data_IF_649431619365
#
_entry.id   IF_649431619365
#
_cell.length_a   1.000
_cell.length_b   1.000
_cell.length_c   1.000
_cell.angle_alpha   90.00
_cell.angle_beta   90.00
_cell.angle_gamma   90.00
#
_symmetry.space_group_name_H-M   'P 1'
#
loop_
_entity.id
_entity.type
_entity.pdbx_description
1 polymer ?
#
# COMPACT_ATOMS: atom_id res chain seq x y z
N UNK A 1 -29.43 -15.80 -64.82
CA UNK A 1 -29.59 -14.63 -64.43
C UNK A 1 -28.69 -14.72 -62.83
N UNK A 2 -28.19 -15.59 -62.98
CA UNK A 2 -27.16 -16.13 -62.21
C UNK A 2 -25.38 -15.10 -61.60
N UNK A 3 -25.62 -14.23 -62.38
CA UNK A 3 -23.87 -13.77 -61.54
C UNK A 3 -24.28 -12.80 -60.33
N UNK A 4 -25.50 -12.33 -60.48
CA UNK A 4 -25.62 -11.06 -59.37
C UNK A 4 -26.26 -12.17 -57.61
N UNK A 5 -26.72 -13.28 -58.23
CA UNK A 5 -26.67 -13.87 -56.27
C UNK A 5 -25.54 -14.38 -55.98
N UNK A 6 -24.97 -14.42 -56.95
CA UNK A 6 -23.09 -15.20 -56.32
C UNK A 6 -22.66 -14.21 -56.02
N UNK A 7 -22.54 -12.88 -56.14
CA UNK A 7 -21.80 -12.00 -55.80
C UNK A 7 -22.34 -11.10 -54.66
N UNK A 8 -23.90 -11.30 -54.08
CA UNK A 8 -24.38 -10.83 -53.09
C UNK A 8 -24.01 -11.73 -51.98
N UNK A 9 -23.96 -13.51 -52.04
CA UNK A 9 -23.64 -14.27 -50.82
C UNK A 9 -22.21 -13.83 -50.52
N UNK A 10 -21.27 -13.55 -51.91
CA UNK A 10 -19.71 -13.35 -51.49
C UNK A 10 -20.09 -11.76 -50.41
N UNK A 11 -20.61 -11.24 -51.17
CA UNK A 11 -20.89 -9.81 -49.93
C UNK A 11 -21.14 -10.10 -48.24
N UNK A 12 -22.14 -10.85 -48.36
CA UNK A 12 -23.08 -11.14 -47.20
C UNK A 12 -21.94 -12.16 -46.39
N UNK A 13 -21.06 -12.98 -46.81
CA UNK A 13 -19.89 -14.09 -46.39
C UNK A 13 -18.97 -13.03 -45.77
N UNK A 14 -18.41 -11.66 -46.27
CA UNK A 14 -17.47 -10.67 -46.32
C UNK A 14 -17.97 -9.40 -44.76
N UNK A 15 -19.03 -9.41 -44.42
CA UNK A 15 -20.09 -8.56 -43.77
C UNK A 15 -19.85 -9.53 -42.59
N UNK A 16 -20.40 -11.16 -42.53
CA UNK A 16 -20.23 -11.84 -41.24
C UNK A 16 -19.13 -12.51 -40.68
N UNK A 17 -17.95 -12.54 -41.89
CA UNK A 17 -16.07 -12.70 -41.03
C UNK A 17 -16.08 -11.41 -40.63
N UNK A 18 -16.36 -10.05 -41.26
CA UNK A 18 -16.07 -8.56 -40.71
C UNK A 18 -16.61 -8.39 -39.16
N UNK A 19 -17.76 -8.70 -39.42
CA UNK A 19 -18.21 -8.27 -37.86
C UNK A 19 -18.09 -9.59 -36.86
N UNK A 20 -17.70 -10.62 -37.13
CA UNK A 20 -17.40 -11.68 -36.46
C UNK A 20 -16.06 -11.37 -35.71
N UNK A 21 -14.82 -11.15 -36.64
CA UNK A 21 -13.93 -10.45 -36.22
C UNK A 21 -13.51 -9.23 -35.32
N UNK A 22 -14.52 -8.33 -35.36
CA UNK A 22 -15.02 -7.29 -34.83
C UNK A 22 -14.96 -7.62 -33.25
N UNK A 23 -16.20 -8.60 -33.14
CA UNK A 23 -16.37 -8.78 -31.93
C UNK A 23 -15.57 -9.35 -31.03
N UNK A 24 -15.13 -10.87 -31.88
CA UNK A 24 -13.56 -11.25 -30.95
C UNK A 24 -12.55 -10.42 -30.58
N UNK A 25 -11.90 -9.36 -31.45
CA UNK A 25 -11.71 -8.47 -31.45
C UNK A 25 -11.64 -7.68 -30.23
N UNK A 26 -12.84 -7.07 -29.84
CA UNK A 26 -13.63 -6.11 -29.11
C UNK A 26 -13.40 -6.94 -27.18
N UNK A 27 -14.08 -8.22 -27.63
CA UNK A 27 -13.97 -9.02 -26.34
C UNK A 27 -12.81 -9.29 -25.96
N UNK A 28 -11.82 -9.70 -26.73
CA UNK A 28 -10.18 -9.60 -26.58
C UNK A 28 -9.84 -8.18 -25.94
N UNK A 29 -10.17 -7.51 -26.43
CA UNK A 29 -9.76 -5.90 -26.35
C UNK A 29 -10.23 -5.36 -24.72
N UNK A 30 -11.43 -5.85 -24.30
CA UNK A 30 -12.25 -5.46 -23.26
C UNK A 30 -11.58 -6.24 -21.87
N UNK A 31 -11.44 -7.67 -22.28
CA UNK A 31 -10.79 -8.29 -21.19
C UNK A 31 -9.29 -8.09 -20.99
N UNK A 32 -8.55 -7.79 -21.44
CA UNK A 32 -6.87 -6.90 -21.46
C UNK A 32 -7.05 -5.86 -20.97
N UNK A 33 -7.98 -5.07 -21.11
CA UNK A 33 -8.36 -3.83 -20.22
C UNK A 33 -8.90 -3.84 -19.13
N UNK A 34 -9.98 -4.90 -19.19
CA UNK A 34 -10.00 -5.14 -17.97
C UNK A 34 -8.91 -5.45 -16.46
N UNK A 35 -8.30 -6.78 -16.92
CA UNK A 35 -7.15 -7.31 -16.68
C UNK A 35 -5.82 -5.53 -15.96
N UNK A 36 -5.47 -4.96 -17.12
CA UNK A 36 -4.71 -3.99 -16.73
C UNK A 36 -5.29 -2.70 -15.91
N UNK A 37 -6.65 -2.62 -15.54
CA UNK A 37 -7.45 -1.58 -14.53
C UNK A 37 -7.39 -2.64 -13.40
N UNK A 38 -7.27 -4.01 -13.18
CA UNK A 38 -7.21 -4.76 -12.11
C UNK A 38 -5.83 -4.39 -11.36
N UNK A 39 -4.56 -4.74 -12.61
CA UNK A 39 -3.26 -4.57 -12.10
C UNK A 39 -2.71 -3.11 -11.66
N UNK A 40 -3.40 -1.99 -12.31
CA UNK A 40 -3.15 -1.08 -12.13
C UNK A 40 -4.13 0.23 -10.76
N UNK A 41 -5.04 -1.11 -10.59
CA UNK A 41 -6.11 -0.84 -8.99
C UNK A 41 -5.19 -1.28 -7.80
N UNK A 42 -4.69 -2.63 -7.56
CA UNK A 42 -3.47 -2.96 -7.15
C UNK A 42 -2.18 -2.58 -6.96
N UNK A 43 -1.71 -1.85 -7.86
CA UNK A 43 -0.40 -1.37 -7.87
C UNK A 43 -1.04 0.25 -7.15
N UNK A 44 -1.62 0.69 -7.52
CA UNK A 44 -2.12 2.22 -6.67
C UNK A 44 -2.85 1.95 -5.14
N UNK A 45 -3.17 0.46 -5.01
CA UNK A 45 -3.51 0.72 -3.78
C UNK A 45 -2.10 0.10 -2.60
N UNK A 46 -0.81 -0.35 -3.79
CA UNK A 46 0.20 -1.02 -3.02
C UNK A 46 1.23 0.35 -2.52
N UNK A 47 1.24 1.15 -3.59
CA UNK A 47 1.68 2.21 -3.31
C UNK A 47 1.00 3.22 -2.07
N UNK A 48 -0.27 3.63 -2.49
CA UNK A 48 -0.89 4.08 -1.07
C UNK A 48 -0.70 3.55 0.24
N UNK A 49 -0.21 2.15 0.42
CA UNK A 49 0.05 1.43 2.04
C UNK A 49 0.99 1.94 1.72
N UNK A 50 2.80 1.48 0.96
CA UNK A 50 3.73 1.84 0.96
C UNK A 50 4.19 3.08 1.67
N UNK A 51 3.36 4.45 1.19
CA UNK A 51 3.54 5.43 1.19
C UNK A 51 2.94 5.84 3.15
N UNK A 52 1.50 5.35 3.30
CA UNK A 52 1.65 5.48 4.96
C UNK A 52 2.24 4.67 5.79
N UNK A 53 3.06 3.59 5.51
CA UNK A 53 4.06 2.58 6.29
C UNK A 53 5.39 3.52 6.30
N UNK A 54 5.67 4.18 5.17
CA UNK A 54 6.94 4.81 5.02
C UNK A 54 6.66 6.06 6.04
N UNK A 55 5.82 7.02 6.31
CA UNK A 55 5.26 8.05 6.48
C UNK A 55 5.19 7.60 7.89
N UNK A 56 4.52 6.55 8.70
CA UNK A 56 4.77 6.43 10.12
C UNK A 56 6.61 5.83 10.37
N UNK A 57 7.69 4.87 9.75
CA UNK A 57 8.15 4.65 10.23
C UNK A 57 9.15 6.26 10.20
N UNK A 58 8.83 7.14 9.36
CA UNK A 58 9.68 8.62 9.65
C UNK A 58 9.49 9.25 10.70
N UNK A 59 7.80 8.97 11.34
CA UNK A 59 6.93 9.79 12.51
C UNK A 59 8.05 8.75 13.80
N UNK A 60 8.18 7.68 13.63
CA UNK A 60 8.72 6.59 14.76
C UNK A 60 9.99 7.69 14.96
N UNK A 61 11.06 7.05 14.05
CA UNK A 61 12.53 7.56 14.13
C UNK A 61 12.80 9.04 14.67
N UNK A 62 11.54 9.70 14.28
CA UNK A 62 11.87 11.07 14.80
C UNK A 62 11.76 11.19 16.47
N UNK A 63 10.87 10.24 17.13
CA UNK A 63 10.52 9.92 18.46
C UNK A 63 11.92 8.91 19.22
N UNK A 64 12.00 7.98 18.44
CA UNK A 64 13.32 7.61 18.91
C UNK A 64 14.10 8.17 19.24
N UNK A 65 14.81 8.98 17.66
CA UNK A 65 15.96 9.87 18.09
C UNK A 65 15.74 10.96 19.48
N UNK A 66 14.87 11.07 19.77
CA UNK A 66 14.51 11.95 20.99
C UNK A 66 14.85 11.02 21.80
N UNK A 67 14.42 10.01 22.17
CA UNK A 67 14.30 9.16 23.30
C UNK A 67 15.92 8.79 23.10
N UNK A 68 16.71 8.46 21.76
CA UNK A 68 18.30 7.76 22.09
C UNK A 68 19.26 9.33 22.82
N UNK A 69 18.61 10.39 22.30
CA UNK A 69 19.61 11.52 23.37
C UNK A 69 19.29 11.81 24.39
N UNK A 70 18.09 11.56 24.62
CA UNK A 70 17.49 11.86 26.50
C UNK A 70 18.37 10.34 27.02
N UNK A 71 18.64 9.59 26.69
CA UNK A 71 19.27 8.04 27.11
C UNK A 71 20.97 8.48 26.89
N UNK A 72 21.31 9.28 26.31
CA UNK A 72 22.74 9.95 25.86
C UNK A 72 23.05 11.34 27.37
N UNK A 73 22.19 11.29 27.83
CA UNK A 73 21.87 12.86 27.85
C UNK A 73 22.66 13.74 27.31
N UNK A 74 22.30 13.82 26.12
CA UNK A 74 22.46 15.07 25.10
C UNK A 74 21.62 15.70 25.23
N UNK A 75 21.67 17.32 24.51
CA UNK A 75 20.41 18.54 24.51
C UNK A 75 19.49 17.66 23.65
N UNK A 76 18.15 18.42 23.93
CA UNK A 76 16.76 17.82 23.31
C UNK A 76 16.83 18.77 22.21
N UNK A 77 16.33 18.51 21.02
CA UNK A 77 16.20 19.08 19.68
C UNK A 77 15.44 20.53 19.82
N UNK A 78 15.58 21.33 19.40
CA UNK A 78 14.66 22.75 19.36
C UNK A 78 13.06 21.92 19.06
N UNK A 79 12.53 20.96 18.17
CA UNK A 79 11.52 20.94 18.09
C UNK A 79 10.54 20.78 19.25
N UNK A 80 9.71 20.98 19.37
CA UNK A 80 8.63 20.54 20.20
C UNK A 80 8.28 18.77 20.26
N UNK A 81 8.62 18.43 21.44
CA UNK A 81 8.01 16.67 22.12
C UNK A 81 6.69 16.47 21.66
N UNK A 82 5.52 17.30 21.86
CA UNK A 82 4.08 17.17 21.53
C UNK A 82 4.18 16.80 19.81
N UNK A 83 4.56 17.74 19.15
CA UNK A 83 4.49 17.98 17.55
C UNK A 83 5.03 16.69 17.26
N UNK A 84 5.92 16.18 17.54
CA UNK A 84 6.44 14.87 17.33
C UNK A 84 5.49 13.47 17.77
N UNK A 85 5.02 13.82 19.15
CA UNK A 85 3.82 12.74 19.12
C UNK A 85 2.85 13.05 18.53
N UNK A 86 2.16 14.33 18.60
CA UNK A 86 0.98 14.23 17.33
C UNK A 86 1.27 14.04 15.73
N UNK A 87 2.12 14.04 15.14
CA UNK A 87 2.87 13.69 13.90
C UNK A 87 2.81 12.15 14.28
N UNK A 88 3.31 11.53 14.79
CA UNK A 88 3.24 10.04 15.20
C UNK A 88 2.07 9.00 15.32
N UNK A 89 1.31 9.76 16.27
CA UNK A 89 -0.33 9.72 16.08
C UNK A 89 -0.70 9.66 14.75
N UNK A 90 -0.80 10.70 13.75
CA UNK A 90 -1.56 11.05 12.75
C UNK A 90 -0.82 9.84 11.64
N UNK A 91 0.45 9.69 12.03
CA UNK A 91 0.91 8.70 10.85
C UNK A 91 0.57 7.14 10.89
N UNK A 92 0.03 6.85 12.62
CA UNK A 92 -0.83 5.79 12.93
C UNK A 92 -2.19 5.75 12.30
N UNK A 93 -2.80 6.81 12.07
CA UNK A 93 -3.89 7.08 11.73
C UNK A 93 -4.32 6.25 9.93
N UNK A 94 -2.86 7.06 8.88
CA UNK A 94 -2.30 6.93 7.81
C UNK A 94 -2.84 5.43 7.85
N UNK A 95 -1.75 5.04 8.45
CA UNK A 95 -1.59 3.20 8.50
C UNK A 95 -2.81 2.32 8.98
N UNK A 96 -3.90 2.77 9.78
CA UNK A 96 -5.27 2.10 9.92
C UNK A 96 -6.16 2.72 8.73
N UNK A 97 -6.23 3.48 8.39
CA UNK A 97 -7.27 3.54 6.83
C UNK A 97 -6.70 2.43 5.62
N UNK A 98 -5.38 2.48 5.39
CA UNK A 98 -5.64 2.30 4.54
C UNK A 98 -4.54 0.58 4.21
N UNK A 99 -4.47 0.22 5.56
CA UNK A 99 -3.24 -1.25 5.42
C UNK A 99 -4.36 -2.30 6.49
N UNK A 100 -4.44 -3.42 6.73
CA UNK A 100 -4.79 -4.45 7.17
C UNK A 100 -5.00 -4.48 8.54
N UNK A 101 -6.16 -4.47 9.41
CA UNK A 101 -6.40 -4.30 10.85
C UNK A 101 -4.84 -4.92 11.37
N UNK A 102 -3.70 -5.86 11.24
CA UNK A 102 -3.12 -6.44 11.61
C UNK A 102 -1.72 -5.28 11.59
N UNK A 103 -1.71 -4.99 10.89
CA UNK A 103 -0.80 -3.64 10.53
C UNK A 103 -1.26 -2.45 11.33
N UNK A 104 -2.17 -2.15 11.14
CA UNK A 104 -2.66 -1.18 11.91
C UNK A 104 -2.60 -1.30 13.60
N UNK A 105 -3.13 -2.51 14.34
CA UNK A 105 -2.52 -3.25 15.68
C UNK A 105 -1.15 -2.93 15.87
N UNK A 106 -0.63 -3.56 14.90
CA UNK A 106 1.04 -3.40 15.03
C UNK A 106 1.81 -2.05 15.15
N UNK A 107 1.47 -1.08 14.13
CA UNK A 107 1.75 0.47 14.42
C UNK A 107 0.80 1.34 15.47
N UNK A 108 -0.29 0.90 16.01
CA UNK A 108 -0.85 1.50 17.04
C UNK A 108 -0.42 0.40 18.54
N UNK A 109 0.45 -0.45 18.63
CA UNK A 109 0.85 -0.99 19.84
C UNK A 109 2.60 -0.05 19.87
N UNK A 110 2.81 0.30 18.92
CA UNK A 110 4.47 0.87 18.70
C UNK A 110 4.08 2.18 19.47
N UNK A 111 2.59 2.47 18.83
CA UNK A 111 2.95 4.03 19.30
C UNK A 111 2.21 4.24 20.43
N UNK A 112 1.75 3.67 21.22
CA UNK A 112 1.48 3.53 22.61
C UNK A 112 2.89 3.71 23.55
N UNK A 113 3.70 2.64 22.89
CA UNK A 113 5.18 2.22 23.85
C UNK A 113 5.81 3.47 23.62
N UNK A 114 5.75 3.62 22.28
CA UNK A 114 6.91 5.53 22.11
C UNK A 114 6.25 6.45 23.27
N UNK A 115 4.81 6.05 22.99
CA UNK A 115 4.21 7.56 23.57
C UNK A 115 4.36 7.37 25.44
N UNK A 116 4.35 6.39 25.60
CA UNK A 116 4.46 6.34 27.33
C UNK A 116 6.52 6.42 27.86
N UNK A 117 7.22 6.00 26.55
CA UNK A 117 8.08 6.24 26.97
C UNK A 117 8.61 7.80 26.96
N UNK A 118 8.21 8.64 26.03
CA UNK A 118 8.13 10.30 25.78
C UNK A 118 7.67 10.71 27.01
N UNK A 119 6.56 10.36 27.49
CA UNK A 119 6.30 10.63 28.56
C UNK A 119 7.16 10.21 30.30
N UNK A 120 7.54 9.48 29.56
CA UNK A 120 8.59 8.70 31.41
C UNK A 120 10.08 9.77 31.23
N UNK A 121 10.41 9.74 32.78
CA UNK A 121 11.72 10.54 32.34
C UNK A 121 12.67 9.09 33.10
N UNK A 122 12.63 7.68 32.95
CA UNK A 122 13.16 6.59 32.52
C UNK A 122 14.19 6.78 30.97
N UNK A 123 13.15 6.88 30.09
CA UNK A 123 13.11 6.81 28.79
C UNK A 123 13.57 5.15 28.10
N UNK A 124 13.46 4.21 28.78
CA UNK A 124 14.00 2.83 28.54
C UNK A 124 13.21 2.26 28.57
N UNK A 125 12.79 1.13 27.15
CA UNK A 125 12.06 0.04 27.81
C UNK A 125 12.40 -1.36 26.49
N UNK A 126 12.36 -2.32 27.17
CA UNK A 126 12.60 -3.65 26.28
C UNK A 126 11.59 -3.28 25.12
N UNK A 127 10.13 -3.78 25.22
CA UNK A 127 9.84 -3.95 24.70
C UNK A 127 9.63 -2.85 23.76
N UNK A 128 9.78 -1.86 23.29
CA UNK A 128 10.01 -1.07 22.26
C UNK A 128 10.83 -1.52 20.83
N UNK A 129 11.56 -2.37 21.65
CA UNK A 129 12.44 -3.14 20.21
C UNK A 129 11.54 -4.42 19.65
N UNK A 130 10.91 -5.04 20.79
CA UNK A 130 10.07 -5.93 20.33
C UNK A 130 8.65 -5.31 19.39
N UNK A 131 8.23 -4.43 19.91
CA UNK A 131 7.21 -3.71 18.93
C UNK A 131 7.44 -3.18 17.82
N UNK A 132 8.52 -2.71 17.21
CA UNK A 132 9.36 -2.49 16.03
C UNK A 132 9.22 -3.32 15.29
N UNK A 133 9.85 -4.40 15.80
CA UNK A 133 10.33 -5.92 14.94
C UNK A 133 8.81 -6.36 14.73
N UNK A 134 8.21 -6.29 15.22
CA UNK A 134 6.72 -6.45 15.06
C UNK A 134 5.83 -6.09 13.82
N UNK A 135 6.04 -4.63 14.31
CA UNK A 135 5.27 -3.76 13.09
C UNK A 135 5.86 -4.09 11.70
N UNK A 136 7.10 -4.22 11.94
CA UNK A 136 8.03 -4.63 10.85
C UNK A 136 7.93 -5.43 9.91
N UNK A 137 7.69 -6.45 10.79
CA UNK A 137 6.97 -7.93 9.88
C UNK A 137 6.34 -7.91 9.33
N UNK A 138 4.99 -7.32 10.07
CA UNK A 138 3.37 -7.26 9.18
C UNK A 138 3.58 -6.28 8.24
N UNK A 139 4.36 -5.10 8.29
CA UNK A 139 4.76 -4.76 7.05
C UNK A 139 4.88 -4.62 5.45
N UNK A 140 6.09 -5.38 5.70
CA UNK A 140 6.75 -6.44 4.90
C UNK A 140 5.48 -7.37 4.27
N UNK A 141 4.90 -8.12 5.09
CA UNK A 141 3.19 -9.04 4.58
C UNK A 141 2.95 -8.16 3.99
N UNK A 142 2.09 -6.77 4.14
CA UNK A 142 1.12 -6.35 3.33
C UNK A 142 1.78 -5.45 1.95
N UNK A 143 2.80 -5.25 2.53
CA UNK A 143 3.57 -5.06 0.63
C UNK A 143 4.01 -6.08 0.08
N UNK A 144 4.31 -7.35 0.34
CA UNK A 144 4.35 -8.46 -0.28
C UNK A 144 2.52 -9.22 -0.71
N UNK A 145 2.10 -8.98 0.13
CA UNK A 145 0.51 -8.97 -0.40
C UNK A 145 0.17 -8.97 -1.71
N UNK A 146 0.54 -7.52 -1.57
CA UNK A 146 0.31 -6.72 -3.25
C UNK A 146 0.95 -7.16 -4.51
N UNK A 147 1.82 -7.90 -4.00
CA UNK A 147 2.48 -8.88 -5.60
C UNK A 147 1.70 -9.87 -6.17
N UNK A 148 0.65 -9.48 -7.43
CA UNK A 148 0.39 -10.43 -8.04
C UNK A 148 1.39 -12.06 -7.98
N UNK A 149 1.08 -13.04 -7.32
CA UNK A 149 2.21 -14.33 -7.86
C UNK A 149 1.47 -14.38 -8.90
N UNK A 150 3.01 -14.11 -9.77
CA UNK A 150 3.07 -15.22 -10.76
C UNK A 150 2.96 -16.42 -10.76
N UNK A 151 1.84 -17.14 -10.87
CA UNK A 151 2.11 -18.29 -11.22
C UNK A 151 2.67 -19.07 -12.42
N UNK A 152 3.93 -19.14 -11.99
CA UNK A 152 4.43 -19.97 -13.25
C UNK A 152 3.93 -21.41 -13.18
#
# INVERSE_FOLDING_TARGET
MDGVTDSTVLALIGVLLGTAGTLVGQHLANRVEVQRDHRHRADVARSERKEAISGFLKAVQRVELVLDRRKLGMPTLDDPEDVKLHDLWLATKAVELVCSTDAAQAAHDYTKELHALMRSERGRSPVKRERREAFVEVAREELESGRARIRR
#
